data_IF_523343058387
#
_entry.id   IF_523343058387
#
_cell.length_a   1.000
_cell.length_b   1.000
_cell.length_c   1.000
_cell.angle_alpha   90.00
_cell.angle_beta   90.00
_cell.angle_gamma   90.00
#
_symmetry.space_group_name_H-M   'P 1'
#
loop_
_entity.id
_entity.type
_entity.pdbx_description
1 polymer ?
#
# COMPACT_ATOMS: atom_id res chain seq x y z
N UNK A 1 16.99 -11.24 16.98
CA UNK A 1 16.21 -11.32 15.96
C UNK A 1 17.08 -13.03 15.30
N UNK A 2 16.28 -13.94 15.11
CA UNK A 2 17.42 -15.32 14.42
C UNK A 2 18.07 -14.71 13.28
N UNK A 3 19.80 -14.48 13.16
CA UNK A 3 20.59 -14.47 12.04
C UNK A 3 20.01 -15.16 10.65
N UNK A 4 19.68 -16.16 11.00
CA UNK A 4 19.04 -17.55 9.84
C UNK A 4 18.18 -16.73 9.20
N UNK A 5 16.77 -16.65 10.31
CA UNK A 5 15.33 -16.11 9.96
C UNK A 5 15.74 -14.79 9.02
N UNK A 6 16.47 -13.81 9.40
CA UNK A 6 16.74 -12.28 8.41
C UNK A 6 17.33 -12.52 7.41
N UNK A 7 18.48 -13.83 7.64
CA UNK A 7 18.85 -14.04 5.23
C UNK A 7 17.58 -14.20 4.77
N UNK A 8 16.85 -15.47 5.36
CA UNK A 8 16.15 -15.58 4.52
C UNK A 8 14.95 -14.95 4.34
N UNK A 9 14.49 -13.59 4.83
CA UNK A 9 13.19 -12.68 4.45
C UNK A 9 13.84 -11.97 3.56
N UNK A 10 15.52 -11.34 3.87
CA UNK A 10 16.46 -10.86 2.72
C UNK A 10 16.83 -11.58 1.09
N UNK A 11 16.33 -12.72 1.36
CA UNK A 11 16.53 -13.43 -0.05
C UNK A 11 15.35 -13.72 -0.44
N UNK A 12 14.43 -13.06 -0.02
CA UNK A 12 12.54 -13.29 -0.13
C UNK A 12 12.29 -11.71 -0.96
N UNK A 13 12.31 -11.95 -2.56
CA UNK A 13 11.86 -10.87 -3.17
C UNK A 13 10.33 -10.95 -3.72
N UNK A 14 9.59 -11.42 -2.70
CA UNK A 14 8.06 -11.20 -2.40
C UNK A 14 7.22 -10.84 -1.29
N UNK A 15 8.78 -10.55 -0.36
CA UNK A 15 8.70 -9.94 0.76
C UNK A 15 8.79 -8.28 0.77
N UNK A 16 8.46 -7.46 1.12
CA UNK A 16 8.49 -6.14 1.16
C UNK A 16 8.41 -5.57 2.88
N UNK A 17 9.44 -4.45 3.05
CA UNK A 17 9.03 -3.81 4.51
C UNK A 17 7.86 -2.79 4.62
N UNK A 18 7.06 -2.82 3.43
CA UNK A 18 6.26 -1.82 3.25
C UNK A 18 4.72 -2.60 3.36
N UNK A 19 3.76 -2.03 3.53
CA UNK A 19 2.34 -2.44 3.01
C UNK A 19 1.74 -1.14 2.63
N UNK A 20 0.92 -1.50 1.37
CA UNK A 20 0.47 -0.45 0.31
C UNK A 20 -1.02 -0.19 0.47
N UNK A 21 -1.46 0.95 1.01
CA UNK A 21 -3.29 1.54 0.86
C UNK A 21 -2.98 1.98 -0.32
N UNK A 22 -3.81 1.20 -1.64
CA UNK A 22 -4.42 1.53 -2.75
C UNK A 22 -5.68 2.42 -2.69
N UNK A 23 -5.97 3.41 -3.76
CA UNK A 23 -7.03 3.81 -3.61
C UNK A 23 -7.53 2.97 -4.80
N UNK A 24 -8.93 3.17 -5.36
CA UNK A 24 -9.88 2.95 -5.96
C UNK A 24 -10.42 3.65 -6.97
N UNK A 25 -11.30 2.95 -8.11
CA UNK A 25 -12.63 4.03 -9.09
C UNK A 25 -11.71 4.97 -9.86
N UNK A 26 -12.81 5.33 -10.76
CA UNK A 26 -12.20 6.64 -11.37
C UNK A 26 -11.53 7.82 -11.15
N UNK A 27 -12.24 8.20 -9.73
CA UNK A 27 -10.89 9.26 -9.48
C UNK A 27 -10.21 8.74 -8.21
N UNK A 28 -9.45 8.05 -8.35
CA UNK A 28 -8.25 7.04 -7.34
C UNK A 28 -6.92 8.30 -6.98
N UNK A 29 -6.89 9.41 -8.63
CA UNK A 29 -5.79 9.96 -8.31
C UNK A 29 -6.05 10.87 -7.36
N UNK A 30 -7.23 11.83 -7.52
CA UNK A 30 -7.72 12.58 -6.59
C UNK A 30 -7.93 12.29 -5.38
N UNK A 31 -8.52 11.01 -4.83
CA UNK A 31 -8.36 10.87 -3.95
C UNK A 31 -6.83 10.12 -2.86
N UNK A 32 -6.04 9.69 -4.04
CA UNK A 32 -4.82 9.81 -3.17
C UNK A 32 -4.23 11.55 -3.09
N UNK A 33 -4.42 12.78 -4.10
CA UNK A 33 -3.79 13.95 -3.72
C UNK A 33 -4.89 14.69 -2.40
N UNK A 34 -5.58 13.90 -2.09
CA UNK A 34 -6.80 14.33 -0.52
C UNK A 34 -5.63 13.44 0.47
N UNK A 35 -6.01 12.61 0.48
CA UNK A 35 -4.41 11.85 1.17
C UNK A 35 -3.60 12.58 1.56
N UNK A 36 -2.47 12.67 0.74
CA UNK A 36 -1.40 13.35 0.91
C UNK A 36 -1.83 14.85 1.26
N UNK A 37 -2.69 15.90 0.87
CA UNK A 37 -2.52 16.89 1.33
C UNK A 37 -3.44 16.81 3.45
N UNK A 38 -4.61 16.06 3.35
CA UNK A 38 -4.77 15.99 4.56
C UNK A 38 -3.62 14.97 5.12
N UNK A 39 -2.67 14.39 5.15
CA UNK A 39 -1.45 13.86 5.93
C UNK A 39 -2.43 12.51 6.25
N UNK A 40 -3.26 12.02 6.00
CA UNK A 40 -4.16 10.66 6.52
C UNK A 40 -4.72 10.17 5.52
N UNK A 41 -4.78 8.75 6.01
CA UNK A 41 -5.55 7.70 5.50
C UNK A 41 -6.75 7.28 6.03
N UNK A 42 -8.02 7.56 5.77
CA UNK A 42 -9.36 7.50 6.64
C UNK A 42 -9.90 6.72 6.26
N UNK A 43 -10.58 5.58 7.26
CA UNK A 43 -11.98 4.79 7.11
C UNK A 43 -13.16 6.01 6.71
N UNK A 44 -13.10 5.68 5.45
CA UNK A 44 -14.40 6.60 4.70
C UNK A 44 -16.02 5.73 4.62
N UNK A 45 -15.51 4.83 5.07
CA UNK A 45 -16.65 3.30 4.80
C UNK A 45 -17.32 2.87 6.45
N UNK A 46 -16.59 3.43 7.34
CA UNK A 46 -16.95 3.53 8.92
C UNK A 46 -17.11 1.56 8.95
N UNK A 47 -15.81 1.14 8.61
CA UNK A 47 -15.66 -0.10 8.77
C UNK A 47 -15.12 -0.85 10.10
N UNK A 48 -14.43 0.63 11.14
CA UNK A 48 -13.94 0.16 12.11
C UNK A 48 -12.46 0.27 12.35
N UNK A 49 -11.71 -0.26 10.79
CA UNK A 49 -10.01 -0.62 10.01
C UNK A 49 -9.75 0.04 9.18
N UNK A 50 -9.12 0.03 8.70
CA UNK A 50 -8.24 0.77 7.46
C UNK A 50 -7.18 -0.68 6.95
N UNK A 51 -7.62 -0.96 5.64
CA UNK A 51 -6.92 -2.17 4.85
C UNK A 51 -5.51 -1.29 4.04
N UNK A 52 -4.64 -2.28 3.95
CA UNK A 52 -3.55 -2.70 3.70
C UNK A 52 -2.98 -3.96 2.76
N UNK A 53 -2.23 -3.54 1.74
CA UNK A 53 -2.01 -4.86 0.78
C UNK A 53 -0.04 -5.12 1.29
N UNK A 54 0.05 -6.61 1.46
CA UNK A 54 1.41 -6.66 1.18
C UNK A 54 1.46 -7.67 0.03
N UNK A 55 0.90 -7.40 -1.04
CA UNK A 55 1.09 -8.42 -1.96
C UNK A 55 2.68 -8.00 -2.99
N UNK A 56 3.16 -8.98 -3.53
CA UNK A 56 4.36 -9.08 -4.06
C UNK A 56 4.21 -8.01 -5.11
N UNK A 57 5.46 -6.59 -5.12
CA UNK A 57 5.32 -5.21 -6.14
C UNK A 57 5.62 -5.82 -6.85
N UNK A 58 6.56 -7.32 -7.32
CA UNK A 58 6.62 -7.65 -8.92
C UNK A 58 5.10 -7.96 -9.63
N UNK A 59 4.10 -8.37 -8.78
CA UNK A 59 2.48 -8.89 -8.82
C UNK A 59 1.62 -7.60 -9.39
N UNK A 60 2.39 -6.28 -8.83
CA UNK A 60 1.36 -5.19 -8.71
C UNK A 60 1.04 -5.10 -10.44
N UNK A 61 2.06 -4.83 -11.26
CA UNK A 61 1.93 -4.28 -12.58
C UNK A 61 1.00 -4.80 -13.49
N UNK A 62 1.28 -6.41 -13.21
CA UNK A 62 0.01 -7.18 -14.11
C UNK A 62 -1.29 -6.94 -13.43
N UNK A 63 -1.40 -6.92 -11.78
CA UNK A 63 -2.99 -6.70 -11.45
C UNK A 63 -3.40 -5.31 -11.65
N UNK A 64 -2.66 -4.07 -12.00
CA UNK A 64 -3.40 -2.92 -12.23
C UNK A 64 -3.77 -2.92 -13.55
N UNK A 65 -2.60 -3.63 -15.07
CA UNK A 65 -3.54 -3.90 -16.37
C UNK A 65 -4.31 -4.88 -16.32
N UNK A 66 -4.79 -5.88 -15.44
CA UNK A 66 -6.22 -6.24 -15.23
C UNK A 66 -7.38 -5.61 -14.60
N UNK A 67 -6.86 -4.92 -13.89
CA UNK A 67 -7.85 -3.85 -13.06
C UNK A 67 -8.59 -2.61 -14.20
N UNK A 68 -7.37 -2.35 -14.62
CA UNK A 68 -8.04 -0.98 -15.61
C UNK A 68 -8.80 -1.56 -16.93
N UNK A 69 -9.05 -2.97 -17.12
CA UNK A 69 -9.75 -3.63 -17.89
C UNK A 69 -11.07 -3.26 -17.31
N UNK A 70 -11.35 -2.63 -16.35
CA UNK A 70 -12.88 -2.69 -16.03
C UNK A 70 -12.89 -1.08 -15.49
N UNK A 71 -14.74 -0.80 -16.02
CA UNK A 71 -14.64 0.74 -15.70
C UNK A 71 -15.04 1.33 -14.17
N UNK A 72 -15.06 0.35 -13.37
CA UNK A 72 -14.56 0.56 -11.83
C UNK A 72 -13.84 -0.23 -11.28
N UNK A 73 -12.59 0.32 -11.45
CA UNK A 73 -11.28 -0.78 -10.88
C UNK A 73 -11.24 -1.07 -9.38
N UNK A 74 -11.14 -2.10 -9.14
CA UNK A 74 -10.99 -2.17 -7.33
C UNK A 74 -9.73 -2.00 -6.45
N UNK A 75 -8.76 -1.68 -7.70
CA UNK A 75 -7.36 -1.39 -7.16
C UNK A 75 -7.41 -0.37 -8.28
N UNK A 76 -6.44 0.83 -8.61
CA UNK A 76 -5.79 1.51 -9.40
C UNK A 76 -4.83 1.65 -8.87
N UNK A 77 -3.20 2.06 -10.19
CA UNK A 77 -2.01 2.49 -9.73
C UNK A 77 -1.67 3.27 -8.78
N UNK A 78 -2.00 4.04 -8.13
CA UNK A 78 -2.30 4.90 -7.37
C UNK A 78 -2.55 4.56 -5.53
N UNK A 79 -1.46 5.02 -4.90
CA UNK A 79 -1.72 4.47 -3.41
C UNK A 79 -0.06 5.04 -2.43
N UNK A 80 -0.32 4.52 -1.18
CA UNK A 80 0.66 5.34 -0.39
C UNK A 80 0.86 3.80 0.38
N UNK A 81 2.62 3.34 0.20
CA UNK A 81 3.34 2.70 1.32
C UNK A 81 3.49 3.17 2.33
N UNK A 82 3.55 2.32 3.39
CA UNK A 82 4.01 2.90 4.65
C UNK A 82 5.05 1.21 5.31
N UNK A 83 5.60 1.59 6.07
CA UNK A 83 6.48 0.92 6.43
C UNK A 83 5.75 -0.22 7.58
N UNK A 84 6.00 -1.75 7.32
CA UNK A 84 5.01 -2.76 8.25
C UNK A 84 5.51 -2.50 9.21
N UNK A 85 6.45 -1.90 9.74
CA UNK A 85 6.73 -1.58 11.18
C UNK A 85 5.45 -0.93 12.00
N UNK A 86 5.75 0.36 11.28
CA UNK A 86 4.54 1.28 11.55
C UNK A 86 3.27 1.09 11.96
N UNK A 87 2.92 0.30 10.87
CA UNK A 87 1.57 -0.30 10.72
C UNK A 87 1.23 -1.09 11.98
N UNK A 88 2.46 -2.47 12.33
CA UNK A 88 2.55 -3.22 13.55
C UNK A 88 2.33 -2.36 14.66
N UNK A 89 3.09 -1.21 14.73
CA UNK A 89 3.17 -0.72 15.95
C UNK A 89 1.45 0.34 15.70
N UNK A 90 1.23 0.48 15.52
CA UNK A 90 -0.35 1.23 15.02
C UNK A 90 -1.43 -0.14 15.30
N UNK A 91 -1.24 -1.01 15.81
CA UNK A 91 -2.03 -2.20 16.08
C UNK A 91 -2.70 -2.96 14.60
N UNK A 92 -2.06 -2.62 13.69
CA UNK A 92 -2.28 -3.05 12.67
C UNK A 92 -1.50 -4.87 12.26
N UNK A 93 -2.65 -5.94 11.71
CA UNK A 93 -2.10 -7.43 12.00
C UNK A 93 -2.42 -8.22 10.25
N UNK A 94 -1.60 -9.01 10.05
CA UNK A 94 -2.36 -9.88 8.96
C UNK A 94 -3.29 -10.10 9.39
N UNK A 95 -4.84 -9.83 8.02
CA UNK A 95 -6.58 -10.62 8.04
C UNK A 95 -5.73 -12.27 8.51
N UNK A 96 -6.98 -12.65 8.71
CA UNK A 96 -7.44 -14.10 9.02
C UNK A 96 -8.61 -14.44 8.34
N UNK A 97 -7.62 -15.53 7.34
CA UNK A 97 -8.45 -15.50 5.84
C UNK A 97 -9.28 -17.03 6.36
N UNK A 98 -10.62 -17.41 6.28
CA UNK A 98 -11.50 -18.36 6.73
C UNK A 98 -12.85 -18.67 5.64
N UNK A 99 -13.63 -19.75 5.85
CA UNK A 99 -14.74 -19.58 5.55
C UNK A 99 -16.23 -18.60 6.75
N UNK A 100 -16.61 -18.78 6.25
CA UNK A 100 -18.03 -17.81 6.68
C UNK A 100 -18.18 -18.48 8.50
N UNK A 101 -18.58 -19.00 8.89
CA UNK A 101 -18.47 -20.39 9.17
C UNK A 101 -17.55 -20.27 10.78
N UNK A 102 -16.21 -20.33 9.85
CA UNK A 102 -14.98 -20.41 10.97
C UNK A 102 -15.12 -19.07 11.35
N UNK A 103 -15.11 -17.75 10.64
CA UNK A 103 -14.60 -16.31 11.07
C UNK A 103 -15.77 -16.11 12.25
N UNK A 104 -17.39 -16.36 12.33
CA UNK A 104 -18.54 -16.41 13.52
C UNK A 104 -17.58 -16.66 14.22
N UNK A 105 -17.14 -17.81 14.81
CA UNK A 105 -16.16 -17.90 16.30
C UNK A 105 -15.05 -17.46 16.30
N UNK A 106 -14.52 -16.52 15.73
CA UNK A 106 -13.22 -15.49 16.23
C UNK A 106 -14.02 -15.01 17.50
N UNK A 107 -13.13 -14.63 18.26
CA UNK A 107 -13.25 -13.22 19.59
C UNK A 107 -13.71 -12.17 18.57
N UNK A 108 -14.51 -11.51 19.52
CA UNK A 108 -15.41 -10.45 19.00
C UNK A 108 -13.70 -9.28 18.78
N UNK A 109 -12.74 -9.12 19.70
CA UNK A 109 -11.68 -8.66 19.44
C UNK A 109 -10.76 -8.97 18.37
N UNK A 110 -11.16 -10.39 17.36
CA UNK A 110 -10.78 -10.43 16.64
C UNK A 110 -11.17 -10.29 14.87
N UNK A 111 -12.66 -10.19 15.33
CA UNK A 111 -13.20 -10.19 14.24
C UNK A 111 -13.35 -9.57 12.91
N UNK A 112 -12.88 -7.80 13.24
CA UNK A 112 -12.17 -7.15 12.10
C UNK A 112 -11.09 -7.69 11.48
N UNK A 113 -10.37 -8.61 12.09
CA UNK A 113 -9.45 -9.13 10.83
C UNK A 113 -10.12 -10.35 9.65
N UNK A 114 -11.34 -10.81 10.26
CA UNK A 114 -11.76 -12.01 9.32
C UNK A 114 -12.01 -11.56 7.68
N UNK A 115 -11.37 -12.14 7.02
CA UNK A 115 -12.12 -12.34 5.51
C UNK A 115 -12.10 -13.53 5.18
N UNK A 116 -13.66 -13.14 4.38
CA UNK A 116 -14.34 -14.80 3.63
C UNK A 116 -13.09 -15.06 2.99
N UNK A 117 -12.91 -16.52 2.79
CA UNK A 117 -12.07 -17.15 1.67
C UNK A 117 -12.52 -18.68 1.25
N UNK A 118 -13.07 -18.72 -0.01
CA UNK A 118 -13.78 -19.81 -0.98
C UNK A 118 -12.55 -19.73 -1.82
N UNK A 119 -11.60 -21.29 -2.25
CA UNK A 119 -11.21 -21.44 -3.40
C UNK A 119 -11.51 -21.14 -4.21
N UNK A 120 -10.96 -20.63 -5.40
CA UNK A 120 -11.50 -20.29 -6.95
C UNK A 120 -12.88 -19.57 -6.54
N UNK A 121 -13.32 -18.78 -6.14
CA UNK A 121 -14.39 -18.00 -5.77
C UNK A 121 -14.13 -16.58 -5.13
N UNK A 122 -13.94 -16.99 -3.99
CA UNK A 122 -13.65 -15.92 -2.73
C UNK A 122 -12.09 -15.60 -2.64
N UNK A 123 -11.05 -15.84 -3.39
CA UNK A 123 -9.66 -15.44 -3.10
C UNK A 123 -8.77 -14.85 -3.41
N UNK A 124 -8.98 -14.07 -2.18
CA UNK A 124 -8.22 -12.16 -2.18
C UNK A 124 -6.62 -12.82 -1.30
N UNK A 125 -6.50 -14.23 -0.90
CA UNK A 125 -4.96 -14.36 -0.38
C UNK A 125 -4.27 -13.62 -0.48
N UNK A 126 -3.94 -13.28 -1.98
CA UNK A 126 -3.08 -12.87 -2.49
C UNK A 126 -2.56 -11.45 -2.95
N UNK A 127 -3.46 -10.77 -2.15
CA UNK A 127 -3.37 -9.42 -1.39
C UNK A 127 -2.82 -9.16 0.00
N UNK A 128 -2.55 -10.48 0.63
CA UNK A 128 -1.80 -10.72 2.00
C UNK A 128 -2.53 -9.18 2.43
N UNK A 129 -3.18 -9.01 2.76
CA UNK A 129 -4.22 -7.96 3.44
C UNK A 129 -3.75 -7.62 4.41
N UNK A 130 -3.54 -6.80 5.61
CA UNK A 130 -3.68 -5.96 6.67
C UNK A 130 -4.17 -5.02 6.95
N UNK A 131 -4.88 -5.21 8.39
CA UNK A 131 -5.48 -4.12 8.48
C UNK A 131 -5.51 -3.43 9.98
N UNK A 132 -5.86 -2.35 10.12
CA UNK A 132 -5.41 -1.69 11.47
C UNK A 132 -6.91 -1.30 12.35
N UNK A 133 -7.07 -1.55 13.21
CA UNK A 133 -8.22 -1.55 13.61
C UNK A 133 -8.20 0.29 14.22
N UNK A 134 -7.93 1.30 13.35
CA UNK A 134 -8.31 2.61 13.40
C UNK A 134 -8.97 3.04 12.65
N UNK A 135 -9.90 4.84 12.25
CA UNK A 135 -10.51 5.43 11.79
C UNK A 135 -9.68 6.37 11.04
N UNK A 136 -8.18 6.30 11.37
CA UNK A 136 -7.31 7.08 10.82
C UNK A 136 -5.78 6.95 11.06
N UNK A 137 -5.31 6.45 9.84
CA UNK A 137 -3.90 6.34 10.05
C UNK A 137 -3.12 7.75 9.60
N UNK A 138 -2.10 8.24 10.41
CA UNK A 138 -1.61 9.96 9.89
C UNK A 138 -0.23 9.00 8.94
N UNK A 139 0.04 9.79 8.28
CA UNK A 139 0.99 9.87 7.29
C UNK A 139 2.05 10.77 6.81
N UNK A 140 3.18 10.44 7.72
CA UNK A 140 4.25 11.29 7.09
C UNK A 140 4.56 11.52 5.52
N UNK A 141 4.50 12.83 4.70
CA UNK A 141 5.04 12.32 3.39
C UNK A 141 6.35 12.19 3.06
N UNK A 142 6.93 12.95 3.75
CA UNK A 142 8.83 12.65 4.47
C UNK A 142 9.37 11.01 4.11
N UNK A 143 8.07 10.37 4.75
CA UNK A 143 8.21 8.42 5.07
C UNK A 143 7.42 7.75 4.62
N UNK A 144 6.98 7.98 3.35
CA UNK A 144 6.03 7.48 2.61
C UNK A 144 6.47 6.70 1.40
N UNK A 145 6.08 5.70 0.85
CA UNK A 145 6.06 5.39 -0.73
C UNK A 145 4.77 6.05 -1.51
N UNK A 146 4.94 6.75 -2.54
CA UNK A 146 4.20 7.00 -3.25
C UNK A 146 3.74 6.57 -4.44
N UNK A 147 2.63 5.89 -4.54
CA UNK A 147 2.62 4.75 -6.23
C UNK A 147 1.64 5.65 -7.10
N UNK A 148 1.97 6.63 -8.23
CA UNK A 148 1.27 6.66 -9.21
C UNK A 148 1.55 6.04 -10.80
N UNK A 149 0.91 6.09 -11.56
CA UNK A 149 0.59 5.51 -12.30
C UNK A 149 1.79 5.83 -13.67
N UNK A 150 2.10 7.40 -13.63
CA UNK A 150 3.32 7.47 -14.29
C UNK A 150 4.12 8.61 -13.46
N UNK A 151 5.32 9.23 -14.37
CA UNK A 151 6.43 9.84 -13.63
C UNK A 151 5.44 11.13 -13.86
N UNK A 152 5.03 11.84 -14.46
CA UNK A 152 4.20 12.80 -14.67
C UNK A 152 3.27 13.08 -13.81
N UNK A 153 2.69 12.46 -13.23
CA UNK A 153 1.75 12.07 -12.52
C UNK A 153 1.93 12.58 -10.94
N UNK A 154 3.78 11.49 -10.59
CA UNK A 154 4.04 11.94 -9.63
C UNK A 154 4.74 13.80 -9.29
N UNK A 155 5.62 13.61 -10.06
CA UNK A 155 5.86 15.33 -10.58
C UNK A 155 4.74 16.23 -9.97
N UNK A 156 3.33 16.11 -10.62
CA UNK A 156 2.07 16.95 -10.65
C UNK A 156 1.62 16.82 -9.02
N UNK A 157 2.10 15.52 -8.32
CA UNK A 157 1.38 15.62 -7.06
C UNK A 157 3.08 16.14 -6.53
N UNK A 158 3.93 16.14 -6.54
CA UNK A 158 4.89 16.94 -5.80
C UNK A 158 4.99 18.09 -6.61
N UNK A 159 5.01 19.23 -7.21
CA UNK A 159 5.10 20.07 -8.34
C UNK A 159 5.16 21.51 -6.75
N UNK A 160 4.68 21.18 -5.89
CA UNK A 160 4.97 22.47 -5.04
C UNK A 160 7.01 22.27 -4.33
N UNK A 161 7.48 20.79 -4.82
CA UNK A 161 8.21 20.59 -4.88
C UNK A 161 10.06 20.53 -5.42
N UNK A 162 10.32 21.64 -5.42
CA UNK A 162 11.96 22.25 -6.42
C UNK A 162 12.44 21.40 -6.30
N UNK A 163 13.00 20.78 -7.63
CA UNK A 163 14.23 20.03 -7.64
C UNK A 163 13.83 18.38 -7.75
N UNK A 164 13.69 17.72 -8.18
CA UNK A 164 13.68 16.47 -8.27
C UNK A 164 14.55 15.40 -9.02
N UNK A 165 15.74 14.50 -9.30
CA UNK A 165 16.51 13.95 -9.70
C UNK A 165 15.87 12.74 -10.25
N UNK A 166 15.70 11.82 -11.43
CA UNK A 166 15.62 10.50 -11.63
C UNK A 166 17.06 9.88 -11.45
N UNK A 167 16.73 8.90 -10.77
CA UNK A 167 18.26 7.73 -10.91
C UNK A 167 20.00 8.51 -10.71
N UNK A 168 19.90 9.69 -9.75
CA UNK A 168 21.16 9.84 -9.25
C UNK A 168 21.76 9.16 -7.51
N UNK A 169 23.32 9.48 -7.56
CA UNK A 169 23.36 8.74 -5.80
C UNK A 169 22.08 9.64 -5.25
N UNK A 170 21.76 8.86 -3.80
CA UNK A 170 20.69 9.08 -2.69
C UNK A 170 21.49 9.96 -2.33
N UNK A 171 21.32 11.43 -1.76
CA UNK A 171 21.83 12.02 -0.72
C UNK A 171 21.07 12.18 0.88
N UNK A 172 21.88 12.14 1.72
CA UNK A 172 21.19 11.92 2.75
C UNK A 172 19.90 13.23 3.52
N UNK A 173 18.30 12.78 3.45
CA UNK A 173 17.94 12.99 3.45
C UNK A 173 16.45 13.58 2.27
N UNK A 174 16.74 12.70 1.23
CA UNK A 174 15.73 12.22 0.13
C UNK A 174 14.48 11.48 0.44
N UNK A 175 13.13 12.39 0.26
CA UNK A 175 12.20 11.78 -0.46
C UNK A 175 11.83 10.53 -1.07
N UNK A 176 12.10 9.56 -0.49
CA UNK A 176 11.66 8.49 -2.15
C UNK A 176 10.61 8.06 -2.33
N UNK A 177 10.46 8.18 -3.81
CA UNK A 177 8.81 8.13 -4.32
C UNK A 177 8.87 6.54 -5.41
N UNK A 178 8.19 5.84 -5.22
CA UNK A 178 7.72 4.82 -5.94
C UNK A 178 6.39 4.89 -6.79
N UNK A 179 6.96 5.26 -8.18
CA UNK A 179 6.49 5.65 -9.48
C UNK A 179 6.47 4.18 -10.25
N UNK A 180 4.98 4.17 -10.92
CA UNK A 180 4.93 3.14 -11.97
C UNK A 180 4.65 3.58 -12.86
N UNK A 181 5.58 3.07 -14.28
CA UNK A 181 5.08 3.62 -15.31
C UNK A 181 5.56 2.41 -16.18
N UNK A 182 4.52 2.35 -17.78
CA UNK A 182 5.34 1.36 -18.30
C UNK A 182 5.36 -0.41 -18.10
N UNK A 183 4.72 -0.40 -17.20
CA UNK A 183 4.73 -1.60 -16.57
C UNK A 183 5.31 -2.05 -15.28
N UNK A 184 6.49 -0.66 -15.20
CA UNK A 184 7.49 -0.83 -14.08
C UNK A 184 7.43 -0.07 -13.28
N UNK A 185 8.05 -0.49 -11.94
CA UNK A 185 8.63 0.90 -10.98
C UNK A 185 9.71 1.16 -11.26
N UNK A 186 9.58 2.87 -10.51
CA UNK A 186 10.99 3.59 -10.44
C UNK A 186 10.64 4.69 -9.73
N UNK A 187 12.01 4.48 -9.09
CA UNK A 187 12.31 5.15 -7.82
C UNK A 187 12.61 6.57 -8.31
N UNK A 188 11.99 7.84 -7.47
CA UNK A 188 12.25 9.00 -7.47
C UNK A 188 12.55 9.92 -6.36
N UNK A 189 13.63 10.40 -6.42
CA UNK A 189 13.99 10.77 -5.21
C UNK A 189 14.10 12.43 -5.04
N UNK A 190 13.69 13.18 -4.04
CA UNK A 190 13.56 14.96 -3.99
C UNK A 190 14.67 14.72 -2.70
N UNK A 191 15.40 15.59 -3.20
CA UNK A 191 16.30 16.61 -2.26
C UNK A 191 15.85 17.74 -1.30
N UNK A 192 16.34 17.10 -0.20
CA UNK A 192 15.81 17.94 0.97
C UNK A 192 16.99 19.09 0.74
N UNK A 193 17.02 20.64 0.13
CA UNK A 193 17.93 22.17 0.09
C UNK A 193 17.55 22.26 1.33
#
# INVERSE_FOLDING_TARGET
>A
MNKTLLEILQSREDISDYVFHFTKHANAYETLQTILDGKAIKDVNNKGYICFSEAPITMLPSMFDLFERYDNPMYAPYGIGIRKEDIFNLGGRPAIYGTVEELTQLPETLKWRGVPYIPGAYDYSWLREWRVPTKEVLIDPNHVIVICKDTEEIFNLCSELEDIEVDGDVEEGCTEFLGWADGKFKRIYKGVH
#
